data_IF_027597646484
#
_entry.id   IF_027597646484
#
_cell.length_a   1.000
_cell.length_b   1.000
_cell.length_c   1.000
_cell.angle_alpha   90.00
_cell.angle_beta   90.00
_cell.angle_gamma   90.00
#
_symmetry.space_group_name_H-M   'P 1'
#
loop_
_entity.id
_entity.type
_entity.pdbx_description
1 polymer ?
#
# COMPACT_ATOMS: atom_id res chain seq x y z
N UNK A 1 -15.37 -14.83 -6.34
CA UNK A 1 -16.37 -13.48 -5.33
C UNK A 1 -15.93 -12.11 -6.57
N UNK A 2 -17.32 -11.28 -6.71
CA UNK A 2 -16.87 -9.99 -7.02
C UNK A 2 -16.19 -9.30 -6.56
N UNK A 3 -15.34 -8.00 -7.47
CA UNK A 3 -14.16 -7.50 -7.13
C UNK A 3 -14.85 -6.35 -5.81
N UNK A 4 -14.26 -6.27 -5.36
CA UNK A 4 -14.84 -5.22 -4.39
C UNK A 4 -14.39 -3.66 -4.36
N UNK A 5 -14.62 -2.89 -5.11
CA UNK A 5 -14.10 -1.69 -5.60
C UNK A 5 -14.12 -0.56 -4.05
N UNK A 6 -12.63 -0.63 -3.22
CA UNK A 6 -12.91 0.70 -2.74
C UNK A 6 -12.24 1.92 -2.62
N UNK A 7 -11.51 1.67 -3.84
CA UNK A 7 -10.31 3.13 -4.10
C UNK A 7 -10.92 3.40 -5.34
N UNK A 8 -11.89 3.46 -6.19
CA UNK A 8 -11.85 4.37 -7.52
C UNK A 8 -12.19 5.45 -7.17
N UNK A 9 -13.08 5.98 -6.15
CA UNK A 9 -13.90 6.85 -6.57
C UNK A 9 -12.80 8.22 -5.06
N UNK A 10 -12.25 7.70 -4.64
CA UNK A 10 -10.56 8.16 -3.68
C UNK A 10 -9.45 8.12 -4.58
N UNK A 11 -9.09 7.97 -5.64
CA UNK A 11 -7.99 8.01 -6.63
C UNK A 11 -6.82 9.33 -6.70
N UNK A 12 -7.81 10.46 -6.71
CA UNK A 12 -7.35 11.72 -7.01
C UNK A 12 -6.75 11.67 -5.76
N UNK A 13 -7.27 12.05 -4.17
CA UNK A 13 -6.74 12.41 -3.28
C UNK A 13 -5.50 11.17 -2.42
N UNK A 14 -6.10 10.43 -3.36
CA UNK A 14 -5.26 8.68 -2.58
C UNK A 14 -3.37 9.44 -3.50
N UNK A 15 -3.28 9.53 -5.02
CA UNK A 15 -2.21 9.91 -5.45
C UNK A 15 -1.60 10.99 -5.28
N UNK A 16 -2.44 11.67 -4.78
CA UNK A 16 -1.75 13.14 -4.10
C UNK A 16 -1.11 13.17 -2.57
N UNK A 17 -1.42 12.23 -2.17
CA UNK A 17 -1.32 12.26 -0.79
C UNK A 17 -0.57 11.19 0.28
N UNK A 18 -0.19 10.48 -0.76
CA UNK A 18 0.49 8.61 -0.47
C UNK A 18 1.79 9.63 -0.97
N UNK A 19 2.96 9.16 0.29
CA UNK A 19 4.08 9.15 -0.13
C UNK A 19 4.70 7.95 -0.96
N UNK A 20 6.25 8.32 -2.01
CA UNK A 20 6.28 6.93 -2.63
C UNK A 20 7.04 6.47 -1.21
N UNK A 21 7.51 4.58 -1.85
CA UNK A 21 8.36 4.12 -1.07
C UNK A 21 9.56 4.56 -1.13
N UNK A 22 10.49 4.38 0.15
CA UNK A 22 11.99 4.53 0.04
C UNK A 22 12.71 3.58 -0.59
N UNK A 23 13.79 4.26 -1.80
CA UNK A 23 14.81 3.67 -2.63
C UNK A 23 15.35 2.31 -1.82
N UNK A 24 15.78 2.33 -0.69
CA UNK A 24 15.69 1.13 0.11
C UNK A 24 14.99 -0.01 0.17
N UNK A 25 13.87 -0.15 0.66
CA UNK A 25 12.86 -0.74 0.57
C UNK A 25 12.87 -1.50 -0.68
N UNK A 26 12.61 -0.80 -1.63
CA UNK A 26 12.38 -0.86 -3.75
C UNK A 26 14.02 -1.76 -4.27
N UNK A 27 14.74 -1.57 -3.60
CA UNK A 27 16.42 -1.91 -3.88
C UNK A 27 16.25 -3.21 -2.98
N UNK A 28 16.24 -3.20 -1.35
CA UNK A 28 16.13 -5.18 -1.09
C UNK A 28 15.07 -6.06 -1.65
N UNK A 29 14.02 -5.41 -1.69
CA UNK A 29 12.92 -6.20 -2.41
C UNK A 29 13.57 -6.82 -4.25
N UNK A 30 13.89 -5.67 -4.64
CA UNK A 30 14.44 -6.17 -5.73
C UNK A 30 15.44 -7.01 -6.04
N UNK A 31 16.21 -7.31 -4.87
CA UNK A 31 17.27 -8.04 -4.67
C UNK A 31 17.24 -9.84 -4.13
N UNK A 32 15.63 -9.65 -4.04
CA UNK A 32 15.36 -10.62 -2.84
C UNK A 32 15.30 -12.40 -4.66
N UNK A 33 15.16 -12.06 -5.47
CA UNK A 33 15.24 -13.25 -6.44
C UNK A 33 16.49 -13.08 -7.38
N UNK A 34 17.44 -14.08 -8.15
CA UNK A 34 18.19 -14.02 -9.16
C UNK A 34 18.03 -13.44 -9.97
N UNK A 35 16.87 -14.05 -10.77
CA UNK A 35 16.32 -13.14 -11.77
C UNK A 35 15.97 -11.83 -11.62
N UNK A 36 15.90 -11.06 -13.41
CA UNK A 36 15.73 -9.58 -13.47
C UNK A 36 14.70 -9.15 -14.61
N UNK A 37 14.00 -9.74 -14.89
CA UNK A 37 13.17 -10.13 -16.24
C UNK A 37 11.75 -9.58 -15.91
N UNK A 38 11.18 -10.31 -14.99
CA UNK A 38 9.59 -9.86 -15.27
C UNK A 38 9.44 -9.76 -13.89
N UNK A 39 8.93 -8.98 -12.93
CA UNK A 39 8.14 -8.54 -11.59
C UNK A 39 6.72 -8.42 -11.79
N UNK A 40 5.72 -9.17 -11.05
CA UNK A 40 4.37 -8.59 -11.20
C UNK A 40 3.64 -7.47 -9.87
N UNK A 41 3.53 -6.14 -9.75
CA UNK A 41 2.91 -5.24 -9.44
C UNK A 41 1.37 -5.86 -9.00
N UNK A 42 0.94 -6.30 -7.57
CA UNK A 42 -0.50 -6.96 -7.66
C UNK A 42 -1.45 -5.66 -6.91
N UNK A 43 -2.17 -5.76 -7.55
CA UNK A 43 -3.11 -4.42 -6.98
C UNK A 43 -2.30 -2.83 -6.88
N UNK A 44 -1.77 -2.43 -7.82
CA UNK A 44 -0.45 -1.28 -8.47
C UNK A 44 -1.48 -0.21 -7.99
N UNK A 45 -2.69 -0.03 -8.36
CA UNK A 45 -3.35 1.72 -8.04
C UNK A 45 -2.74 2.25 -9.27
N UNK A 46 -2.30 3.44 -9.03
CA UNK A 46 -1.69 4.42 -10.01
C UNK A 46 0.01 4.06 -9.84
N UNK A 47 0.30 3.18 -9.93
CA UNK A 47 1.66 2.32 -10.00
C UNK A 47 3.05 2.83 -9.16
N UNK A 48 2.72 3.35 -8.22
CA UNK A 48 3.87 3.99 -7.27
C UNK A 48 4.56 2.28 -7.58
N UNK A 49 4.40 1.52 -6.63
CA UNK A 49 5.61 0.16 -6.40
C UNK A 49 6.29 -0.40 -8.07
N UNK A 50 5.19 -0.28 -9.19
CA UNK A 50 5.69 -0.70 -10.40
C UNK A 50 6.76 0.39 -10.62
N UNK A 51 6.39 1.92 -11.08
CA UNK A 51 7.05 2.53 -11.25
C UNK A 51 8.73 2.75 -10.94
N UNK A 52 8.96 2.42 -9.19
CA UNK A 52 9.93 2.21 -8.50
C UNK A 52 10.74 0.99 -8.57
N UNK A 53 9.68 -0.47 -9.27
CA UNK A 53 10.66 -1.70 -9.60
C UNK A 53 11.11 -1.19 -10.66
N UNK A 54 10.70 -0.32 -11.84
CA UNK A 54 10.93 -0.49 -13.33
C UNK A 54 12.33 -0.28 -13.43
N UNK A 55 13.44 0.69 -12.38
CA UNK A 55 14.65 0.76 -13.14
C UNK A 55 15.46 -0.48 -12.67
N UNK A 56 15.03 -1.70 -12.15
CA UNK A 56 15.31 -3.39 -11.49
C UNK A 56 14.84 -4.49 -12.73
N UNK A 57 13.72 -3.93 -13.20
CA UNK A 57 13.80 -5.14 -13.91
C UNK A 57 13.38 -4.92 -15.69
N UNK A 58 13.65 -5.88 -16.71
CA UNK A 58 13.59 -5.42 -17.93
C UNK A 58 12.23 -5.34 -18.08
N UNK A 59 10.89 -6.06 -17.28
CA UNK A 59 9.59 -5.47 -17.53
C UNK A 59 9.04 -5.49 -15.87
N UNK A 60 8.01 -4.47 -15.86
CA UNK A 60 7.07 -4.97 -14.36
C UNK A 60 5.60 -4.99 -15.53
N UNK A 61 4.79 -5.84 -14.92
CA UNK A 61 3.68 -5.67 -15.04
C UNK A 61 3.55 -5.52 -13.93
N UNK A 62 2.20 -4.60 -14.20
CA UNK A 62 1.55 -3.84 -13.10
C UNK A 62 0.07 -4.24 -13.50
N UNK A 63 -0.80 -5.02 -12.06
CA UNK A 63 -2.17 -5.24 -12.21
C UNK A 63 -3.24 -4.62 -10.93
N UNK A 64 -4.22 -4.30 -11.79
CA UNK A 64 -5.01 -4.10 -10.91
C UNK A 64 -6.55 -4.17 -11.57
N UNK A 65 -7.57 -4.59 -10.52
CA UNK A 65 -8.98 -4.46 -10.67
C UNK A 65 -9.89 -3.54 -10.94
N UNK A 66 -9.07 -2.23 -10.58
CA UNK A 66 -9.88 -1.02 -10.86
C UNK A 66 -9.52 0.13 -12.27
N UNK A 67 -9.94 -0.34 -13.39
CA UNK A 67 -9.65 0.48 -14.33
C UNK A 67 -9.17 2.08 -14.06
N UNK A 68 -10.29 2.66 -13.12
CA UNK A 68 -10.01 3.94 -12.67
C UNK A 68 -8.66 4.55 -12.16
N UNK A 69 -8.07 3.33 -11.43
CA UNK A 69 -6.87 3.27 -10.20
C UNK A 69 -5.88 3.49 -11.77
N UNK A 70 -5.96 2.52 -13.23
CA UNK A 70 -4.90 2.44 -14.26
C UNK A 70 -4.99 3.59 -14.83
N UNK A 71 -6.06 3.65 -15.37
CA UNK A 71 -6.38 5.12 -16.00
C UNK A 71 -5.89 6.80 -15.24
N UNK A 72 -5.10 6.28 -13.93
CA UNK A 72 -4.09 7.25 -13.25
C UNK A 72 -2.55 7.21 -13.52
N UNK A 73 -2.28 5.35 -13.87
CA UNK A 73 -1.07 5.17 -13.71
C UNK A 73 -0.27 6.30 -14.93
N UNK A 74 1.04 5.84 -13.97
CA UNK A 74 2.19 7.23 -15.18
C UNK A 74 2.82 5.96 -16.14
N UNK A 75 2.66 6.42 -17.40
CA UNK A 75 3.50 5.58 -18.24
C UNK A 75 4.58 5.84 -17.95
N UNK A 76 5.27 4.37 -18.81
CA UNK A 76 6.73 4.29 -18.21
C UNK A 76 7.09 3.01 -19.19
N UNK A 77 8.28 3.05 -19.97
CA UNK A 77 9.02 2.28 -21.02
C UNK A 77 8.77 0.76 -20.52
N UNK A 78 8.94 0.69 -19.38
CA UNK A 78 9.16 -0.92 -18.42
C UNK A 78 8.29 -0.89 -17.99
N UNK A 79 7.45 -0.32 -17.56
CA UNK A 79 5.94 -0.79 -17.00
C UNK A 79 4.53 -0.93 -17.99
N UNK A 80 4.12 -2.56 -18.22
CA UNK A 80 3.16 -2.62 -18.56
C UNK A 80 1.40 -2.60 -17.81
N UNK A 81 0.41 -1.90 -17.73
CA UNK A 81 -0.66 -1.69 -17.21
C UNK A 81 -1.55 -2.65 -17.96
N UNK A 82 -2.67 -3.43 -16.51
CA UNK A 82 -3.24 -4.43 -17.05
C UNK A 82 -4.68 -4.77 -16.26
N UNK A 83 -5.64 -4.68 -16.75
CA UNK A 83 -6.95 -4.87 -15.60
C UNK A 83 -6.82 -6.37 -15.61
N UNK A 84 -6.48 -6.74 -13.68
CA UNK A 84 -6.89 -8.12 -13.64
C UNK A 84 -6.02 -8.62 -12.26
N UNK A 85 -7.04 -9.42 -11.99
CA UNK A 85 -6.91 -9.70 -10.31
C UNK A 85 -5.80 -10.46 -9.84
N UNK A 86 -5.34 -10.21 -8.55
CA UNK A 86 -4.24 -11.24 -7.87
C UNK A 86 -3.95 -12.82 -7.40
N UNK A 87 -6.03 -13.05 -8.06
CA UNK A 87 -5.88 -14.55 -7.90
C UNK A 87 -5.88 -14.98 -9.20
N UNK A 88 -5.97 -14.20 -10.31
CA UNK A 88 -5.82 -14.76 -11.64
C UNK A 88 -4.60 -14.23 -12.10
N UNK A 89 -3.48 -14.29 -12.28
CA UNK A 89 -2.04 -14.08 -12.72
C UNK A 89 -2.28 -13.93 -14.47
N UNK A 90 -2.18 -12.89 -15.41
CA UNK A 90 -2.28 -13.26 -16.31
C UNK A 90 -1.21 -13.98 -17.62
N UNK A 91 -0.16 -14.56 -16.33
CA UNK A 91 1.47 -14.80 -17.11
C UNK A 91 1.52 -16.11 -17.01
N UNK A 92 2.97 -16.75 -17.75
CA UNK A 92 2.80 -17.95 -18.24
C UNK A 92 3.02 -18.72 -16.54
N UNK A 93 3.47 -19.69 -16.48
CA UNK A 93 3.84 -20.82 -15.29
C UNK A 93 5.43 -20.45 -15.18
N UNK A 94 6.00 -20.53 -14.15
CA UNK A 94 7.39 -20.38 -14.06
C UNK A 94 7.88 -18.96 -15.09
N UNK A 95 7.82 -17.98 -15.08
CA UNK A 95 7.88 -16.69 -15.89
C UNK A 95 8.13 -15.82 -14.99
N UNK A 96 7.91 -15.50 -13.62
CA UNK A 96 7.96 -14.54 -12.93
C UNK A 96 9.20 -14.70 -11.99
N UNK A 97 9.97 -13.66 -11.72
CA UNK A 97 11.12 -13.31 -11.10
C UNK A 97 10.44 -12.84 -9.54
N UNK A 98 9.56 -11.62 -9.55
CA UNK A 98 9.34 -10.97 -8.29
C UNK A 98 7.83 -10.82 -8.33
N UNK A 99 7.02 -11.12 -7.09
CA UNK A 99 5.54 -10.58 -7.30
C UNK A 99 6.05 -10.11 -6.09
N UNK A 100 5.05 -8.58 -6.17
CA UNK A 100 4.70 -7.68 -4.96
C UNK A 100 3.40 -7.42 -4.47
N UNK A 101 3.55 -7.46 -3.71
CA UNK A 101 2.12 -6.35 -3.21
C UNK A 101 2.10 -5.39 -2.08
N UNK A 102 1.98 -4.23 -2.58
CA UNK A 102 2.15 -2.76 -1.80
C UNK A 102 0.99 -2.23 -1.33
N UNK A 103 0.70 -2.23 -0.14
CA UNK A 103 -0.46 -1.75 0.72
C UNK A 103 -1.78 -2.09 0.18
N UNK A 104 -1.75 -3.83 -0.59
CA UNK A 104 -2.57 -4.25 -1.20
C UNK A 104 -2.97 -5.55 -0.22
N UNK A 105 -2.20 -6.41 0.08
CA UNK A 105 -2.28 -7.59 0.39
C UNK A 105 -3.28 -8.43 1.04
N UNK A 106 -3.82 -7.02 2.09
CA UNK A 106 -4.51 -7.89 3.26
C UNK A 106 -6.28 -7.39 2.33
N UNK A 107 -6.29 -7.53 0.88
CA UNK A 107 -7.69 -7.24 0.32
C UNK A 107 -7.97 -8.60 -0.33
N UNK A 108 -6.69 -9.75 -0.61
CA UNK A 108 -7.00 -10.66 -0.95
C UNK A 108 -7.28 -12.21 -1.04
N UNK A 109 -7.89 -12.71 -1.64
CA UNK A 109 -7.99 -14.47 -1.29
C UNK A 109 -6.85 -14.76 -1.27
N UNK A 110 -6.16 -15.00 -0.08
CA UNK A 110 -4.94 -15.60 0.41
C UNK A 110 -4.71 -17.19 0.04
N UNK A 111 -5.37 -17.76 -0.49
CA UNK A 111 -5.51 -19.98 -0.84
C UNK A 111 -4.80 -18.82 -3.11
N UNK A 112 -5.89 -18.37 -3.01
CA UNK A 112 -5.94 -18.25 -4.62
C UNK A 112 -4.75 -17.55 -4.85
N UNK A 113 -4.73 -15.92 -4.42
CA UNK A 113 -3.33 -15.48 -4.25
C UNK A 113 -2.13 -16.44 -4.26
N UNK A 114 -1.69 -17.50 -3.37
CA UNK A 114 -0.88 -17.79 -2.94
C UNK A 114 -0.72 -19.37 -3.96
N UNK A 115 -1.70 -19.66 -4.57
CA UNK A 115 -1.53 -20.98 -5.53
C UNK A 115 -1.49 -19.83 -6.81
N UNK A 116 -1.23 -18.46 -7.08
CA UNK A 116 -1.24 -18.11 -8.24
C UNK A 116 0.46 -17.63 -8.36
N UNK A 117 0.61 -17.36 -7.03
CA UNK A 117 2.11 -16.88 -6.70
C UNK A 117 2.99 -18.37 -7.15
N UNK A 118 2.82 -19.27 -6.54
CA UNK A 118 3.06 -20.85 -6.63
C UNK A 118 3.51 -21.05 -7.89
N UNK A 119 2.30 -20.99 -8.67
CA UNK A 119 1.96 -21.22 -10.58
C UNK A 119 3.44 -20.54 -11.09
N UNK A 120 3.40 -19.24 -10.49
CA UNK A 120 4.35 -17.97 -11.83
C UNK A 120 5.75 -17.98 -11.59
N UNK A 121 5.87 -18.05 -10.41
CA UNK A 121 6.78 -17.95 -9.84
C UNK A 121 8.43 -18.64 -10.90
N UNK A 122 9.48 -18.07 -11.04
CA UNK A 122 10.51 -18.66 -11.57
C UNK A 122 11.47 -19.51 -10.52
N UNK A 123 11.79 -20.69 -10.71
CA UNK A 123 13.23 -21.01 -9.93
C UNK A 123 13.88 -19.74 -9.28
N UNK A 124 13.66 -20.19 -8.18
CA UNK A 124 14.56 -19.12 -7.21
C UNK A 124 13.78 -17.14 -6.81
N UNK A 125 12.88 -17.44 -7.78
CA UNK A 125 11.43 -15.90 -7.66
C UNK A 125 11.02 -15.79 -5.77
N UNK A 126 10.99 -14.64 -6.06
CA UNK A 126 10.49 -14.34 -4.88
C UNK A 126 9.21 -13.41 -4.59
N UNK A 127 8.55 -13.38 -3.03
CA UNK A 127 7.16 -12.59 -2.97
C UNK A 127 7.52 -11.53 -1.88
N UNK A 128 6.89 -10.31 -2.09
CA UNK A 128 7.14 -9.41 -1.05
C UNK A 128 5.58 -8.68 -0.64
N UNK A 129 5.20 -8.67 0.32
CA UNK A 129 4.21 -8.12 0.74
C UNK A 129 4.38 -6.82 1.85
N UNK A 130 4.18 -5.75 1.56
CA UNK A 130 4.30 -4.37 2.42
C UNK A 130 3.24 -3.57 2.90
N UNK A 131 3.34 -2.93 4.19
CA UNK A 131 1.96 -2.29 4.34
C UNK A 131 2.87 -0.73 5.72
N UNK A 132 2.47 -0.07 5.59
CA UNK A 132 2.53 1.22 6.69
C UNK A 132 1.01 1.24 7.01
N UNK A 133 0.87 1.28 8.56
CA UNK A 133 0.18 1.75 9.32
C UNK A 133 -0.82 3.44 9.53
N UNK A 134 -1.00 3.94 10.51
CA UNK A 134 -0.59 5.50 10.90
C UNK A 134 0.97 6.17 11.09
N UNK A 135 0.76 7.17 10.40
CA UNK A 135 2.02 8.44 10.58
C UNK A 135 2.13 8.61 12.18
N UNK A 136 3.35 8.65 12.03
CA UNK A 136 4.02 9.03 13.76
C UNK A 136 4.42 10.54 13.43
N UNK A 137 3.97 11.47 14.13
CA UNK A 137 5.29 12.42 13.75
C UNK A 137 5.39 12.84 15.89
N UNK A 138 4.98 13.36 16.88
CA UNK A 138 5.18 13.45 17.94
C UNK A 138 4.57 13.28 19.13
N UNK A 139 4.07 13.44 20.14
CA UNK A 139 3.35 12.74 21.33
C UNK A 139 2.20 13.48 21.30
N UNK A 140 1.81 14.72 20.41
CA UNK A 140 0.77 15.56 20.79
C UNK A 140 -0.17 15.52 19.74
N UNK A 141 0.51 15.34 18.18
CA UNK A 141 -0.02 15.35 17.47
C UNK A 141 -0.51 13.62 17.42
N UNK A 142 0.16 12.61 17.92
CA UNK A 142 -0.14 11.10 17.60
C UNK A 142 -0.87 11.16 18.37
N UNK A 143 -1.31 11.78 19.67
CA UNK A 143 -2.87 11.60 20.53
C UNK A 143 -3.69 11.70 19.99
N UNK A 144 -3.90 13.33 19.43
CA UNK A 144 -4.82 13.78 18.69
C UNK A 144 -5.62 12.64 17.18
N UNK A 145 -4.21 12.01 16.92
CA UNK A 145 -4.82 10.83 15.77
C UNK A 145 -5.12 10.08 15.73
N UNK A 146 -4.86 9.27 16.78
CA UNK A 146 -4.75 8.19 17.68
C UNK A 146 -6.62 8.47 17.77
N UNK A 147 -7.02 8.96 19.09
CA UNK A 147 -8.32 9.52 19.44
C UNK A 147 -9.23 9.12 18.01
N UNK A 148 -8.64 10.44 16.85
CA UNK A 148 -9.74 10.44 15.81
C UNK A 148 -9.90 9.00 15.13
N UNK A 149 -8.63 8.48 15.12
CA UNK A 149 -8.62 6.98 14.77
C UNK A 149 -9.48 5.76 15.03
N UNK A 150 -9.61 5.84 16.55
CA UNK A 150 -10.36 5.11 17.31
C UNK A 150 -11.62 4.92 17.86
N UNK A 151 -11.83 6.79 18.08
CA UNK A 151 -13.07 6.74 18.94
C UNK A 151 -14.20 7.74 17.33
N UNK A 152 -13.85 7.95 16.32
CA UNK A 152 -14.46 8.65 15.75
C UNK A 152 -14.48 7.95 14.13
N UNK A 153 -13.77 7.33 13.67
CA UNK A 153 -13.52 6.39 12.18
C UNK A 153 -13.32 4.55 12.79
N UNK A 154 -12.95 4.50 13.98
CA UNK A 154 -13.01 3.24 14.33
C UNK A 154 -14.05 2.31 14.04
N UNK A 155 -15.05 2.50 13.92
CA UNK A 155 -16.07 1.44 13.90
C UNK A 155 -16.34 1.25 12.12
N UNK A 156 -15.46 2.64 11.06
CA UNK A 156 -15.68 2.34 9.59
C UNK A 156 -14.91 1.36 9.00
N UNK A 157 -14.29 1.39 9.96
CA UNK A 157 -12.78 0.59 9.14
C UNK A 157 -13.49 -0.63 8.94
N UNK A 158 -12.81 -1.31 7.52
CA UNK A 158 -13.04 -2.43 6.82
C UNK A 158 -12.73 -3.25 7.99
N UNK A 159 -13.00 -4.92 7.68
CA UNK A 159 -12.18 -6.44 8.76
C UNK A 159 -11.01 -6.19 8.69
N UNK A 160 -10.54 -6.37 7.33
CA UNK A 160 -9.05 -6.83 6.78
C UNK A 160 -8.15 -6.10 7.26
N UNK A 161 -8.67 -4.73 7.84
CA UNK A 161 -7.63 -3.66 8.34
C UNK A 161 -6.77 -4.07 9.79
N UNK A 162 -7.06 -5.26 10.32
CA UNK A 162 -6.50 -5.49 11.32
C UNK A 162 -5.18 -6.51 10.68
N UNK A 163 -5.15 -6.51 9.66
CA UNK A 163 -3.69 -7.01 9.17
C UNK A 163 -2.79 -6.23 9.26
N UNK A 164 -3.04 -4.97 8.80
CA UNK A 164 -2.63 -4.06 8.70
C UNK A 164 -1.81 -3.33 9.80
N UNK A 165 -2.48 -3.32 11.01
CA UNK A 165 -2.59 -2.64 12.54
C UNK A 165 -1.44 -3.58 13.37
N UNK A 166 -1.72 -4.96 12.40
CA UNK A 166 -0.82 -6.42 13.05
C UNK A 166 0.59 -6.44 12.39
N UNK A 167 0.62 -5.14 11.50
CA UNK A 167 1.96 -4.99 10.61
C UNK A 167 1.98 -6.32 9.45
N UNK A 168 1.16 -6.67 9.44
CA UNK A 168 1.07 -8.40 8.30
C UNK A 168 1.78 -9.49 9.09
N UNK A 169 2.10 -9.26 10.45
CA UNK A 169 2.36 -10.61 11.27
C UNK A 169 0.95 -12.22 11.10
N UNK A 170 0.26 -11.65 10.96
CA UNK A 170 -1.28 -12.45 11.57
C UNK A 170 -1.40 -12.92 9.56
N UNK A 171 -0.62 -12.10 8.39
CA UNK A 171 -0.95 -12.04 7.38
C UNK A 171 -0.84 -13.76 6.73
N UNK A 172 -1.77 -14.75 6.18
CA UNK A 172 -1.05 -16.15 5.47
C UNK A 172 -0.06 -15.41 4.62
N UNK A 173 0.95 -16.45 4.99
CA UNK A 173 2.63 -16.45 4.19
C UNK A 173 3.22 -17.50 3.93
N UNK A 174 2.59 -18.55 3.39
CA UNK A 174 2.98 -19.99 3.20
C UNK A 174 4.64 -19.69 2.20
N UNK A 175 5.30 -18.67 2.66
CA UNK A 175 6.88 -19.20 2.00
C UNK A 175 7.63 -18.72 3.31
N UNK A 176 9.25 -19.44 2.55
CA UNK A 176 10.03 -19.07 3.40
C UNK A 176 10.69 -17.71 3.39
N UNK A 177 10.44 -17.07 5.15
CA UNK A 177 10.58 -16.09 4.94
C UNK A 177 12.03 -15.16 4.89
N UNK A 178 12.60 -14.60 4.30
CA UNK A 178 13.77 -13.85 4.52
C UNK A 178 13.68 -12.48 5.38
N UNK A 179 14.75 -12.40 6.54
CA UNK A 179 14.44 -11.56 7.81
C UNK A 179 14.82 -10.41 6.22
N UNK A 180 13.86 -8.99 6.71
CA UNK A 180 14.30 -7.49 6.74
C UNK A 180 14.80 -7.13 7.36
N UNK A 181 15.56 -6.27 6.87
CA UNK A 181 15.98 -4.89 7.65
C UNK A 181 14.54 -4.08 7.36
N UNK A 182 14.60 -2.64 8.79
CA UNK A 182 13.59 -2.40 8.76
C UNK A 182 13.64 -1.13 7.94
N UNK A 183 12.67 -0.86 7.54
CA UNK A 183 12.58 0.74 6.67
C UNK A 183 11.47 1.39 7.53
N UNK A 184 11.34 3.07 7.35
CA UNK A 184 10.62 3.59 7.24
C UNK A 184 10.46 5.02 6.21
N UNK A 185 9.16 5.36 5.65
CA UNK A 185 9.06 6.62 4.63
C UNK A 185 8.93 7.97 5.61
N UNK A 186 9.72 8.65 5.28
CA UNK A 186 9.83 9.90 6.11
C UNK A 186 9.10 10.95 4.97
N UNK A 187 8.44 11.97 5.49
CA UNK A 187 8.46 12.95 4.39
C UNK A 187 8.51 14.39 5.17
N UNK A 188 8.24 15.62 4.61
CA UNK A 188 7.98 16.72 5.47
C UNK A 188 6.54 17.35 4.99
N UNK A 189 5.88 17.39 5.91
CA UNK A 189 4.92 18.06 5.61
C UNK A 189 4.10 18.92 6.27
N UNK A 190 3.06 20.13 5.94
CA UNK A 190 2.42 20.40 6.50
C UNK A 190 0.87 20.22 6.63
N UNK A 191 0.62 20.78 7.72
CA UNK A 191 -0.90 20.01 8.07
C UNK A 191 -2.23 19.78 7.13
N UNK A 192 -2.19 20.90 6.18
CA UNK A 192 -2.81 20.77 5.00
C UNK A 192 -2.58 19.57 4.64
N UNK A 193 -1.24 18.96 4.02
CA UNK A 193 -0.82 17.96 3.50
C UNK A 193 -1.64 16.30 4.49
N UNK A 194 -1.36 16.80 5.59
CA UNK A 194 -1.83 15.80 7.08
C UNK A 194 -3.08 15.30 6.72
N UNK A 195 -3.94 16.54 6.83
CA UNK A 195 -5.29 16.66 6.57
C UNK A 195 -5.69 15.26 5.28
N UNK A 196 -5.03 16.27 4.71
CA UNK A 196 -5.43 15.29 3.35
C UNK A 196 -5.42 13.83 2.98
N UNK A 197 -3.80 13.91 3.99
CA UNK A 197 -3.93 12.29 3.76
C UNK A 197 -4.77 11.28 4.41
N UNK A 198 -5.20 12.14 6.11
CA UNK A 198 -5.93 11.58 6.60
C UNK A 198 -7.42 11.30 5.61
N UNK A 199 -7.99 12.52 5.55
CA UNK A 199 -9.41 12.07 4.27
C UNK A 199 -8.83 11.50 3.13
N UNK A 200 -7.98 10.65 2.77
CA UNK A 200 -8.03 9.41 1.76
C UNK A 200 -7.94 8.28 2.54
N UNK A 201 -7.92 8.43 3.74
CA UNK A 201 -8.44 7.03 4.74
C UNK A 201 -9.88 6.37 4.42
N UNK A 202 -10.12 4.86 3.92
CA UNK A 202 -11.31 4.08 3.57
C UNK A 202 -12.30 4.22 4.44
N UNK A 203 -11.96 4.08 5.67
CA UNK A 203 -12.69 5.02 7.00
C UNK A 203 -13.31 6.24 6.96
N UNK A 204 -13.01 7.18 6.86
CA UNK A 204 -12.99 8.47 6.35
C UNK A 204 -14.43 8.61 5.23
N UNK A 205 -14.02 8.09 4.44
CA UNK A 205 -14.99 8.22 2.93
C UNK A 205 -16.60 6.96 3.43
N UNK A 206 -16.30 6.12 4.24
CA UNK A 206 -17.45 5.29 4.92
C UNK A 206 -17.95 6.05 5.58
N UNK A 207 -17.28 7.01 6.39
CA UNK A 207 -18.03 7.54 7.40
C UNK A 207 -19.09 8.57 6.99
N UNK A 208 -18.60 8.97 5.87
CA UNK A 208 -18.99 10.39 4.81
C UNK A 208 -20.00 9.67 4.28
N UNK A 209 -20.21 8.80 3.52
CA UNK A 209 -21.45 8.07 3.26
C UNK A 209 -22.38 7.37 3.80
N UNK A 210 -22.06 6.75 5.43
CA UNK A 210 -23.11 6.66 6.21
C UNK A 210 -23.73 7.61 7.03
N UNK A 211 -22.97 8.84 7.36
CA UNK A 211 -23.69 9.85 8.60
C UNK A 211 -23.87 11.57 7.29
N UNK A 212 -23.27 11.19 6.20
CA UNK A 212 -23.69 12.41 5.34
C UNK A 212 -21.97 13.61 5.96
N UNK A 213 -21.31 13.37 7.02
CA UNK A 213 -20.77 14.34 7.47
C UNK A 213 -19.12 13.81 7.36
N UNK A 214 -18.68 15.29 7.00
CA UNK A 214 -17.25 15.44 6.85
C UNK A 214 -16.50 14.84 8.35
N UNK A 215 -15.79 14.08 8.95
CA UNK A 215 -15.58 13.78 9.91
C UNK A 215 -14.31 14.37 10.67
N UNK A 216 -13.94 15.12 9.55
CA UNK A 216 -12.15 15.95 9.49
C UNK A 216 -12.60 17.37 9.81
N UNK A 217 -13.76 17.58 9.95
CA UNK A 217 -14.54 19.16 10.49
C UNK A 217 -14.31 18.49 12.21
N UNK A 218 -14.06 17.72 12.62
CA UNK A 218 -14.37 17.95 14.12
C UNK A 218 -12.47 17.51 14.48
N UNK A 219 -11.41 17.15 13.35
CA UNK A 219 -10.39 17.23 14.54
C UNK A 219 -9.31 18.47 14.00
N UNK A 220 -9.70 19.37 12.98
CA UNK A 220 -9.33 20.25 12.34
C UNK A 220 -8.41 21.17 13.56
N UNK A 221 -9.33 21.87 14.46
CA UNK A 221 -9.33 22.58 15.44
C UNK A 221 -8.13 21.65 16.52
N UNK A 222 -8.01 20.42 17.23
CA UNK A 222 -7.62 19.85 18.08
C UNK A 222 -6.29 19.33 17.39
N UNK A 223 -5.89 19.19 16.15
CA UNK A 223 -5.12 18.48 15.37
C UNK A 223 -4.15 19.79 15.08
N UNK A 224 -4.79 21.59 14.75
CA UNK A 224 -4.04 22.31 14.21
C UNK A 224 -3.19 22.83 15.72
N UNK A 225 -4.15 23.35 16.56
CA UNK A 225 -3.61 23.18 18.11
C UNK A 225 -2.37 22.37 18.89
N UNK A 226 -2.00 20.84 18.42
CA UNK A 226 -1.02 20.35 18.51
C UNK A 226 -0.12 20.57 17.41
N UNK A 227 -0.60 20.95 16.15
CA UNK A 227 0.75 21.02 15.19
C UNK A 227 1.71 22.24 15.82
N UNK A 228 0.54 23.08 16.41
CA UNK A 228 1.95 24.25 16.72
C UNK A 228 1.69 25.48 15.73
N UNK A 229 2.61 26.34 15.81
CA UNK A 229 3.05 27.39 15.05
C UNK A 229 3.97 26.85 13.70
N UNK A 230 4.29 25.09 14.03
CA UNK A 230 5.46 24.95 12.69
C UNK A 230 4.97 24.86 11.59
N UNK A 231 5.51 25.23 10.46
CA UNK A 231 5.06 25.37 8.66
C UNK A 231 4.83 23.65 8.02
N UNK A 232 5.86 23.80 8.99
CA UNK A 232 6.13 22.18 8.23
C UNK A 232 6.97 20.92 9.35
N UNK A 233 6.63 19.47 9.56
CA UNK A 233 7.43 18.54 10.42
C UNK A 233 7.24 17.23 9.65
N UNK A 234 8.03 16.68 10.18
CA UNK A 234 8.35 14.95 10.14
C UNK A 234 7.19 14.84 10.00
N UNK A 235 7.30 13.80 9.28
CA UNK A 235 6.21 12.79 9.32
C UNK A 235 6.76 11.38 8.96
N UNK A 236 6.43 10.08 10.16
CA UNK A 236 7.23 8.91 9.63
C UNK A 236 5.92 7.66 9.84
N UNK A 237 5.89 6.54 8.98
CA UNK A 237 5.66 5.82 8.40
C UNK A 237 6.67 4.72 8.60
N UNK A 238 6.30 4.06 9.67
CA UNK A 238 7.03 2.39 10.01
C UNK A 238 6.16 1.61 8.92
N UNK A 239 7.01 1.08 8.24
CA UNK A 239 6.97 -0.65 7.19
C UNK A 239 7.17 -1.49 7.41
N UNK A 240 5.53 -2.33 7.70
CA UNK A 240 5.96 -3.73 7.85
C UNK A 240 6.20 -4.69 6.40
N UNK A 241 7.34 -5.38 6.46
CA UNK A 241 7.16 -6.10 5.24
C UNK A 241 7.53 -7.50 5.57
N UNK A 242 6.98 -8.51 4.61
CA UNK A 242 7.22 -9.80 4.78
C UNK A 242 7.54 -10.40 3.51
N UNK A 243 8.47 -10.96 3.16
CA UNK A 243 9.45 -11.71 1.75
C UNK A 243 10.05 -12.85 2.31
N UNK A 244 9.66 -13.77 1.16
CA UNK A 244 10.21 -15.31 1.06
C UNK A 244 10.51 -15.44 -0.35
N UNK A 245 11.02 -16.38 -0.52
CA UNK A 245 11.53 -17.30 -1.69
C UNK A 245 10.76 -18.67 -1.77
N UNK A 246 10.20 -18.52 -3.45
CA UNK A 246 9.54 -20.24 -3.89
C UNK A 246 10.45 -21.30 -4.17
#
# INVERSE_FOLDING_TARGET
MAFKDHFSRQSDAYSRYRPGYPAGLVEWVANLPAGRRLALDCATGNGQAALALAPYYDTVLALDGSLAQLGRATAHPRVAYVAALAERLPVADRSVDLVVAAQAAHWFDFGRFHAQCARVLAPGGAVAAWTYEKFRVDTAVDAVVDAFYRDVVGPYWPPERRYVEQGYRTLPFPWAEVPSPGFELETDWDLGQVLGYLGSWSSVQRYKDALGEDPLQRLKAPLAEAWGGSAVRRVRWPIHLRAGRA
#
